data_IF_837074021463
#
_entry.id   IF_837074021463
#
_cell.length_a   1.000
_cell.length_b   1.000
_cell.length_c   1.000
_cell.angle_alpha   90.00
_cell.angle_beta   90.00
_cell.angle_gamma   90.00
#
_symmetry.space_group_name_H-M   'P 1'
#
loop_
_entity.id
_entity.type
_entity.pdbx_description
1 polymer ?
#
# COMPACT_ATOMS: atom_id res chain seq x y z
N UNK A 1 14.14 -2.10 7.73
CA UNK A 1 13.32 -1.88 7.26
C UNK A 1 13.99 -2.45 5.65
N UNK A 2 12.77 -3.42 4.84
CA UNK A 2 13.26 -3.86 3.85
C UNK A 2 11.81 -3.28 2.59
N UNK A 3 12.54 -3.17 1.21
CA UNK A 3 11.32 -2.61 0.17
C UNK A 3 11.58 -2.77 -0.85
N UNK A 4 10.93 -3.88 -1.41
CA UNK A 4 11.50 -4.33 -3.04
C UNK A 4 10.38 -3.69 -4.27
N UNK A 5 11.71 -2.76 -4.69
CA UNK A 5 10.66 -1.81 -6.16
C UNK A 5 10.63 -2.99 -7.08
N UNK A 6 9.42 -3.10 -7.43
CA UNK A 6 8.82 -4.29 -8.25
C UNK A 6 7.70 -3.53 -9.63
N UNK A 7 7.66 -4.35 -10.88
CA UNK A 7 6.70 -4.27 -11.41
C UNK A 7 5.54 -5.29 -11.75
N UNK A 8 4.15 -4.28 -11.48
CA UNK A 8 2.89 -5.76 -11.83
C UNK A 8 3.06 -6.56 -13.22
N UNK A 9 3.11 -7.91 -13.51
CA UNK A 9 3.14 -8.48 -14.26
C UNK A 9 1.73 -9.21 -14.52
N UNK A 10 1.18 -9.96 -15.66
CA UNK A 10 0.01 -10.96 -15.81
C UNK A 10 0.29 -11.69 -14.51
N UNK A 11 -0.94 -12.51 -14.39
CA UNK A 11 -0.99 -13.50 -13.69
C UNK A 11 -0.53 -14.57 -13.89
N UNK A 12 -0.60 -14.89 -15.58
CA UNK A 12 0.07 -16.04 -15.86
C UNK A 12 1.95 -16.15 -16.57
N UNK A 13 2.24 -14.42 -15.67
CA UNK A 13 3.80 -14.43 -16.04
C UNK A 13 4.46 -15.55 -15.61
N UNK A 14 5.35 -15.70 -16.54
CA UNK A 14 6.87 -17.13 -15.67
C UNK A 14 7.80 -15.97 -16.02
N UNK A 15 8.48 -15.98 -14.96
CA UNK A 15 9.95 -15.38 -14.41
C UNK A 15 10.95 -16.44 -15.41
N UNK A 16 11.64 -16.11 -15.71
CA UNK A 16 12.83 -16.69 -16.62
C UNK A 16 13.75 -17.08 -15.41
N UNK A 17 15.11 -17.74 -15.74
CA UNK A 17 16.06 -18.09 -14.17
C UNK A 17 17.26 -17.10 -14.66
N UNK A 18 16.73 -15.77 -14.48
CA UNK A 18 17.30 -14.25 -13.86
C UNK A 18 17.77 -13.93 -12.90
N UNK A 19 19.34 -14.45 -12.88
CA UNK A 19 19.52 -14.33 -10.78
C UNK A 19 19.25 -12.66 -10.42
N UNK A 20 19.00 -12.49 -9.79
CA UNK A 20 18.37 -11.71 -8.50
C UNK A 20 17.28 -11.13 -8.39
N UNK A 21 16.10 -11.78 -9.06
CA UNK A 21 14.93 -11.50 -9.40
C UNK A 21 13.88 -12.87 -8.76
N UNK A 22 12.94 -12.20 -8.16
CA UNK A 22 11.60 -12.88 -7.64
C UNK A 22 10.56 -12.47 -8.07
N UNK A 23 9.43 -13.88 -7.85
CA UNK A 23 8.23 -13.49 -8.26
C UNK A 23 7.52 -13.58 -6.81
N UNK A 24 6.70 -12.23 -6.49
CA UNK A 24 5.63 -12.37 -5.69
C UNK A 24 4.70 -11.94 -5.99
N UNK A 25 4.07 -12.09 -4.99
CA UNK A 25 2.22 -11.80 -5.05
C UNK A 25 1.80 -10.71 -3.67
N UNK A 26 1.53 -9.59 -4.36
CA UNK A 26 0.81 -9.08 -2.97
C UNK A 26 -0.55 -9.44 -2.63
N UNK A 27 -1.24 -9.92 -1.45
CA UNK A 27 -1.98 -10.34 -1.16
C UNK A 27 -3.19 -9.15 -1.50
N UNK A 28 -5.01 -10.51 -2.31
CA UNK A 28 -5.89 -9.31 -2.32
C UNK A 28 -6.00 -9.00 -0.84
N UNK A 29 -7.40 -7.96 -0.71
CA UNK A 29 -7.86 -7.07 0.62
C UNK A 29 -8.19 -6.48 0.60
N UNK A 30 -8.58 -5.48 1.63
CA UNK A 30 -9.28 -4.48 1.78
C UNK A 30 -7.66 -3.38 1.95
N UNK A 31 -7.91 -2.44 1.13
CA UNK A 31 -6.84 -1.34 1.34
C UNK A 31 -7.31 -0.14 1.29
N UNK A 32 -6.55 0.92 2.20
CA UNK A 32 -6.87 2.31 2.45
C UNK A 32 -6.25 2.97 0.68
N UNK A 33 -6.64 3.55 -0.25
CA UNK A 33 -5.57 4.08 -1.38
C UNK A 33 -5.27 5.42 -1.07
N UNK A 34 -4.95 6.29 -0.82
CA UNK A 34 -4.55 7.66 -1.08
C UNK A 34 -3.71 8.28 -2.72
N UNK A 35 -4.15 8.76 -3.06
CA UNK A 35 -3.85 9.21 -4.19
C UNK A 35 -3.49 10.76 -4.49
N UNK A 36 -2.35 10.72 -4.87
CA UNK A 36 -1.82 12.34 -4.45
C UNK A 36 -0.96 12.77 -5.64
N UNK A 37 -0.25 14.22 -5.52
CA UNK A 37 0.70 14.65 -6.18
C UNK A 37 2.20 15.15 -5.33
N UNK A 38 3.32 14.19 -5.79
CA UNK A 38 4.75 14.46 -4.73
C UNK A 38 5.51 15.17 -5.74
N UNK A 39 5.67 16.55 -5.91
CA UNK A 39 6.61 17.58 -6.19
C UNK A 39 7.33 18.20 -5.62
N UNK A 40 7.53 18.06 -4.68
CA UNK A 40 8.59 18.87 -3.38
C UNK A 40 10.00 17.18 -3.12
N UNK A 41 9.58 16.10 -3.73
CA UNK A 41 10.23 14.97 -3.30
C UNK A 41 9.78 14.66 -2.11
N UNK A 42 8.95 14.42 -1.17
CA UNK A 42 8.61 14.25 -0.23
C UNK A 42 7.91 13.72 0.24
N UNK A 43 7.89 12.32 0.13
CA UNK A 43 7.41 10.92 0.09
C UNK A 43 6.49 10.61 1.07
N UNK A 44 7.92 10.94 2.40
CA UNK A 44 7.36 10.41 3.76
C UNK A 44 6.60 11.45 4.46
N UNK A 45 6.28 13.03 4.12
CA UNK A 45 5.25 13.82 3.69
C UNK A 45 3.85 12.93 3.32
N UNK A 46 4.14 12.78 1.91
CA UNK A 46 2.87 11.89 1.51
C UNK A 46 2.45 11.08 2.54
N UNK A 47 3.27 9.89 2.95
CA UNK A 47 2.99 8.45 3.96
C UNK A 47 2.34 8.92 5.33
N UNK A 48 2.69 10.42 5.87
CA UNK A 48 2.22 10.84 7.01
C UNK A 48 1.09 10.77 7.24
N UNK A 49 0.36 12.16 6.36
CA UNK A 49 -0.59 12.39 5.88
C UNK A 49 -1.72 11.18 5.49
N UNK A 50 -0.87 10.30 4.76
CA UNK A 50 -1.96 9.22 4.92
C UNK A 50 -2.16 7.96 6.04
N UNK A 51 -1.43 7.99 6.81
CA UNK A 51 -1.62 7.04 8.37
C UNK A 51 -2.65 7.97 8.99
N UNK A 52 -2.03 9.34 8.75
CA UNK A 52 -2.07 10.38 10.72
C UNK A 52 -3.54 11.35 9.87
N UNK A 53 -3.91 11.36 8.82
CA UNK A 53 -5.04 12.07 8.86
C UNK A 53 -6.25 11.21 8.03
N UNK A 54 -6.06 10.49 6.68
CA UNK A 54 -6.94 9.68 5.95
C UNK A 54 -7.50 8.19 6.71
N UNK A 55 -6.13 7.35 7.07
CA UNK A 55 -6.42 6.38 8.38
C UNK A 55 -7.07 6.32 9.31
N UNK A 56 -6.60 7.26 9.87
CA UNK A 56 -6.80 7.57 11.47
C UNK A 56 -8.29 7.88 11.39
N UNK A 57 -9.11 8.85 10.33
CA UNK A 57 -10.29 9.10 10.48
C UNK A 57 -11.33 8.00 9.71
N UNK A 58 -10.29 7.35 9.20
CA UNK A 58 -11.29 6.20 8.27
C UNK A 58 -12.36 5.28 9.09
N UNK A 59 -12.16 5.40 9.93
CA UNK A 59 -12.70 3.89 11.17
C UNK A 59 -12.13 2.49 10.59
N UNK A 60 -10.92 2.27 9.94
CA UNK A 60 -10.09 1.62 9.55
C UNK A 60 -8.92 1.37 10.35
N UNK A 61 -8.05 0.55 10.52
CA UNK A 61 -6.45 0.41 11.38
C UNK A 61 -5.57 -0.48 9.70
N UNK A 62 -4.61 -0.30 10.11
CA UNK A 62 -3.48 -0.99 9.47
C UNK A 62 -3.56 -2.39 10.20
N UNK A 63 -3.62 -3.58 9.41
CA UNK A 63 -3.50 -4.85 9.70
C UNK A 63 -2.44 -5.65 9.96
N UNK A 64 -1.14 -4.84 9.65
CA UNK A 64 -0.18 -5.13 9.55
C UNK A 64 0.84 -5.91 8.21
N UNK A 65 -0.12 -6.09 7.26
CA UNK A 65 0.47 -6.67 6.16
C UNK A 65 1.05 -5.58 5.20
N UNK A 66 2.03 -5.86 4.41
CA UNK A 66 2.60 -4.64 3.38
C UNK A 66 1.56 -3.69 2.78
N UNK A 67 2.43 -2.72 2.92
CA UNK A 67 1.74 -0.95 2.50
C UNK A 67 2.99 -1.19 1.32
N UNK A 68 2.29 -0.45 -0.17
CA UNK A 68 2.74 -0.50 -1.14
C UNK A 68 2.36 0.83 -1.76
N UNK A 69 3.33 1.65 -2.86
CA UNK A 69 2.93 2.93 -3.42
C UNK A 69 3.24 2.65 -4.56
N UNK A 70 2.26 2.62 -5.54
CA UNK A 70 2.21 3.01 -7.08
C UNK A 70 2.54 3.89 -8.07
N UNK A 71 3.76 4.62 -8.70
CA UNK A 71 3.87 5.58 -9.42
C UNK A 71 3.21 5.45 -10.72
N UNK A 72 2.47 6.49 -11.25
CA UNK A 72 1.65 6.39 -12.15
C UNK A 72 2.41 7.13 -13.49
N UNK A 73 3.38 7.90 -13.24
CA UNK A 73 4.13 8.88 -14.36
C UNK A 73 5.79 8.60 -14.15
N UNK A 74 6.32 9.01 -14.79
CA UNK A 74 7.85 8.79 -14.60
C UNK A 74 8.15 9.95 -14.45
N UNK A 75 8.50 10.80 -13.19
CA UNK A 75 8.67 12.14 -12.59
C UNK A 75 10.26 12.77 -12.74
N UNK A 76 11.00 11.15 -13.27
CA UNK A 76 12.31 12.10 -13.32
C UNK A 76 12.63 13.07 -14.15
N UNK A 77 11.69 13.36 -15.13
CA UNK A 77 11.97 14.41 -15.62
C UNK A 77 11.79 15.80 -14.85
N UNK A 78 10.78 15.65 -14.20
CA UNK A 78 10.71 17.27 -13.99
C UNK A 78 10.48 17.08 -12.40
N UNK A 79 10.65 15.99 -11.39
CA UNK A 79 10.13 15.78 -10.06
C UNK A 79 8.92 15.92 -9.79
N UNK A 80 8.19 15.76 -10.45
CA UNK A 80 6.49 15.74 -10.03
C UNK A 80 6.20 14.33 -10.40
N UNK A 81 5.74 13.80 -8.89
CA UNK A 81 5.62 12.53 -9.15
C UNK A 81 3.62 12.05 -8.60
N UNK A 82 3.14 11.51 -9.65
CA UNK A 82 1.55 10.90 -9.48
C UNK A 82 1.93 9.87 -8.60
N UNK A 83 0.92 9.29 -7.69
CA UNK A 83 1.23 8.10 -6.68
C UNK A 83 0.02 8.25 -5.90
N UNK A 84 -0.04 6.57 -5.65
CA UNK A 84 -1.20 6.14 -5.19
C UNK A 84 -0.01 5.11 -3.83
N UNK A 85 -0.60 5.58 -2.64
CA UNK A 85 -0.45 5.35 -1.43
C UNK A 85 -1.25 3.58 -0.67
N UNK A 86 -0.82 2.43 -0.59
CA UNK A 86 -1.83 1.47 -0.35
C UNK A 86 -1.31 0.77 0.67
N UNK A 87 -2.59 1.04 1.54
CA UNK A 87 -2.02 0.70 3.06
C UNK A 87 -3.03 -1.00 2.85
N UNK A 88 -2.74 -2.20 3.60
CA UNK A 88 -3.93 -2.92 3.49
C UNK A 88 -4.20 -2.84 5.43
N UNK A 89 -5.76 -2.64 5.20
CA UNK A 89 -6.06 -2.21 6.16
C UNK A 89 -7.77 -3.64 6.89
N UNK A 90 -7.85 -3.10 7.98
CA UNK A 90 -9.27 -4.05 8.43
C UNK A 90 -10.00 -2.87 9.51
N UNK A 91 -11.19 -2.77 8.91
CA UNK A 91 -12.74 -2.49 9.85
C UNK A 91 -12.33 -2.25 10.83
N UNK A 92 -12.05 -1.11 11.83
CA UNK A 92 -11.84 -1.21 13.59
C UNK A 92 -13.52 -1.62 13.60
N UNK A 93 -13.42 -2.93 14.76
CA UNK A 93 -14.76 -3.66 15.26
C UNK A 93 -14.76 -2.43 15.85
N UNK A 94 -16.40 -2.06 16.20
CA UNK A 94 -17.02 -1.10 17.93
C UNK A 94 -16.49 -2.16 18.64
N UNK A 95 -15.96 -1.82 20.28
CA UNK A 95 -16.01 -2.82 21.26
C UNK A 95 -17.10 -3.35 21.61
N UNK A 96 -17.28 -4.37 21.36
CA UNK A 96 -17.95 -5.48 22.13
C UNK A 96 -19.47 -6.20 21.92
N UNK A 97 -19.41 -7.08 21.10
CA UNK A 97 -20.15 -8.03 21.23
C UNK A 97 -19.68 -9.25 21.99
N UNK A 98 -20.44 -9.59 22.91
CA UNK A 98 -20.16 -10.93 23.38
C UNK A 98 -20.49 -11.91 23.44
N UNK A 99 -21.03 -12.42 21.90
CA UNK A 99 -21.71 -13.74 21.28
C UNK A 99 -20.73 -14.32 20.29
N UNK A 100 -19.29 -14.02 20.32
CA UNK A 100 -18.10 -14.83 19.48
C UNK A 100 -17.40 -15.99 19.98
N UNK A 101 -17.77 -16.06 21.36
CA UNK A 101 -17.38 -17.30 22.08
C UNK A 101 -18.20 -18.55 21.95
N UNK A 102 -19.36 -18.72 20.89
CA UNK A 102 -19.62 -20.02 20.91
C UNK A 102 -20.28 -19.94 19.23
N UNK A 103 -19.16 -20.65 18.16
CA UNK A 103 -19.36 -21.59 17.37
C UNK A 103 -17.99 -22.44 16.70
#
# INVERSE_FOLDING_TARGET
MRADPSVCVADNYILDDAEGLALQTLPGGTYAAYHTTVADGNFAKAWTEFYSQYIAESGYRPDGKACYERYLNDGSENGVWDVIFYQHVEKISAHGDPLSSAR
#
